data_IF_752284895499
#
_entry.id   IF_752284895499
#
_cell.length_a   1.000
_cell.length_b   1.000
_cell.length_c   1.000
_cell.angle_alpha   90.00
_cell.angle_beta   90.00
_cell.angle_gamma   90.00
#
_symmetry.space_group_name_H-M   'P 1'
#
loop_
_entity.id
_entity.type
_entity.pdbx_description
1 polymer ?
#
# COMPACT_ATOMS: atom_id res chain seq x y z
N UNK A 1 -23.89 -11.15 13.60
CA UNK A 1 -22.82 -11.39 12.92
C UNK A 1 -22.09 -10.54 11.81
N UNK A 2 -21.00 -10.35 12.10
CA UNK A 2 -20.25 -9.27 11.01
C UNK A 2 -19.37 -10.12 9.81
N UNK A 3 -20.03 -9.26 8.68
CA UNK A 3 -19.42 -9.84 7.45
C UNK A 3 -18.52 -9.14 6.49
N UNK A 4 -16.99 -9.82 6.24
CA UNK A 4 -15.77 -8.99 6.09
C UNK A 4 -15.95 -8.84 4.16
N UNK A 5 -15.43 -8.00 3.98
CA UNK A 5 -15.31 -8.04 2.22
C UNK A 5 -14.07 -6.83 1.98
N UNK A 6 -13.89 -7.25 0.67
CA UNK A 6 -12.37 -6.85 0.15
C UNK A 6 -12.88 -5.86 -1.04
N UNK A 7 -12.96 -4.32 -0.77
CA UNK A 7 -13.09 -3.23 -1.51
C UNK A 7 -12.68 -2.91 -2.21
N UNK A 8 -11.30 -3.02 -2.13
CA UNK A 8 -10.14 -2.13 -2.95
C UNK A 8 -8.64 -3.14 -2.79
N UNK A 9 -7.69 -3.28 -3.94
CA UNK A 9 -6.40 -3.38 -4.00
C UNK A 9 -5.54 -2.44 -5.15
N UNK A 10 -4.49 -2.49 -4.48
CA UNK A 10 -3.35 -1.82 -5.16
C UNK A 10 -2.11 -2.49 -5.06
N UNK A 11 -1.33 -2.32 -6.21
CA UNK A 11 0.21 -2.53 -5.97
C UNK A 11 0.81 -2.10 -6.78
N UNK A 12 1.88 -1.82 -6.19
CA UNK A 12 3.56 -1.13 -7.04
C UNK A 12 3.71 -1.95 -7.60
N UNK A 13 4.63 -1.03 -8.70
CA UNK A 13 5.22 -1.57 -9.58
C UNK A 13 6.81 -2.68 -9.29
N UNK A 14 6.35 -4.22 -9.95
CA UNK A 14 7.53 -4.44 -9.02
C UNK A 14 8.91 -5.14 -10.12
N UNK A 15 9.91 -5.12 -8.91
CA UNK A 15 11.44 -5.33 -9.82
C UNK A 15 12.28 -3.90 -8.73
N UNK A 16 14.08 -4.53 -9.10
CA UNK A 16 14.63 -3.54 -9.04
C UNK A 16 14.46 -2.45 -9.37
N UNK A 17 14.67 -1.57 -8.92
CA UNK A 17 14.42 0.67 -9.11
C UNK A 17 14.87 1.32 -7.98
N UNK A 18 15.19 2.19 -8.22
CA UNK A 18 15.71 3.76 -7.38
C UNK A 18 14.09 3.91 -7.02
N UNK A 19 14.08 3.62 -5.64
CA UNK A 19 12.77 3.80 -4.51
C UNK A 19 12.74 3.19 -3.18
N UNK A 20 12.41 4.25 -2.20
CA UNK A 20 12.78 3.57 -1.07
C UNK A 20 11.47 2.61 -0.71
N UNK A 21 11.28 1.99 0.20
CA UNK A 21 10.28 1.32 0.64
C UNK A 21 8.56 2.41 1.00
N UNK A 22 9.13 3.14 1.86
CA UNK A 22 7.76 4.28 1.70
C UNK A 22 7.19 4.76 0.38
N UNK A 23 7.78 4.68 -0.38
CA UNK A 23 7.53 5.55 -2.09
C UNK A 23 6.73 4.00 -2.44
N UNK A 24 7.60 2.67 -2.58
CA UNK A 24 6.26 1.50 -2.83
C UNK A 24 5.33 1.46 -2.18
N UNK A 25 5.56 2.06 -0.69
CA UNK A 25 3.94 1.52 -0.41
C UNK A 25 2.90 2.43 -0.43
N UNK A 26 3.38 3.62 -0.84
CA UNK A 26 2.70 5.18 -1.05
C UNK A 26 2.10 4.86 -2.46
N UNK A 27 3.12 4.06 -3.62
CA UNK A 27 2.73 4.18 -4.94
C UNK A 27 1.23 2.64 -4.68
N UNK A 28 1.76 1.75 -4.06
CA UNK A 28 0.61 0.64 -3.73
C UNK A 28 -0.87 1.08 -3.11
N UNK A 29 -0.47 2.37 -2.08
CA UNK A 29 -1.35 2.66 -1.59
C UNK A 29 -2.57 4.13 -2.36
N UNK A 30 -1.67 4.38 -2.98
CA UNK A 30 -2.51 5.36 -4.51
C UNK A 30 -2.91 4.51 -5.51
N UNK A 31 -2.74 3.89 -5.31
CA UNK A 31 -3.37 2.51 -6.42
C UNK A 31 -4.61 1.76 -6.14
N UNK A 32 -4.56 1.83 -4.62
CA UNK A 32 -5.62 0.96 -4.33
C UNK A 32 -6.84 2.56 -3.87
N UNK A 33 -6.50 3.42 -3.63
CA UNK A 33 -7.78 4.48 -3.53
C UNK A 33 -8.40 4.48 -5.23
N UNK A 34 -7.34 5.03 -5.85
CA UNK A 34 -7.23 5.32 -7.17
C UNK A 34 -8.90 4.29 -7.80
N UNK A 35 -8.29 3.00 -7.20
CA UNK A 35 -9.01 1.70 -7.87
C UNK A 35 -10.59 1.61 -7.27
N UNK A 36 -11.46 2.67 -6.55
CA UNK A 36 -12.43 3.22 -6.26
C UNK A 36 -12.81 4.28 -5.87
N UNK A 37 -13.58 4.97 -6.66
CA UNK A 37 -14.09 6.56 -6.72
C UNK A 37 -14.56 7.24 -5.75
N UNK A 38 -14.89 6.37 -4.74
CA UNK A 38 -15.64 7.13 -3.72
C UNK A 38 -15.05 6.11 -1.97
N UNK A 39 -13.88 6.09 -2.07
CA UNK A 39 -13.12 5.57 -0.98
C UNK A 39 -12.37 6.72 -0.68
N UNK A 40 -11.92 7.17 0.45
CA UNK A 40 -11.31 7.90 1.07
C UNK A 40 -10.40 7.90 2.53
N UNK A 41 -9.20 8.38 2.66
CA UNK A 41 -8.78 8.11 3.67
C UNK A 41 -9.54 8.40 5.30
N UNK A 42 -10.37 8.83 5.18
CA UNK A 42 -11.00 9.21 6.27
C UNK A 42 -12.26 8.16 6.41
N UNK A 43 -12.64 7.10 5.52
CA UNK A 43 -13.84 5.80 5.96
C UNK A 43 -12.18 5.00 6.45
N UNK A 44 -11.13 4.82 6.44
CA UNK A 44 -10.24 4.23 7.20
C UNK A 44 -9.83 4.50 8.18
N UNK A 45 -10.62 3.35 9.46
CA UNK A 45 -10.22 2.97 10.53
C UNK A 45 -8.89 2.71 11.53
N UNK A 46 -8.15 1.73 10.24
CA UNK A 46 -7.05 1.33 11.35
C UNK A 46 -5.92 1.06 9.52
N UNK A 47 -4.72 1.32 10.13
CA UNK A 47 -3.86 0.39 8.95
C UNK A 47 -2.72 -0.16 9.22
N UNK A 48 -2.81 -1.79 8.84
CA UNK A 48 -2.18 -2.32 9.38
C UNK A 48 -0.73 -2.61 7.96
N UNK A 49 0.24 -2.37 8.76
CA UNK A 49 1.82 -2.63 7.41
C UNK A 49 2.40 -4.05 8.10
N UNK A 50 2.55 -4.70 7.16
CA UNK A 50 3.43 -6.15 7.32
C UNK A 50 4.70 -5.58 6.66
N UNK A 51 5.75 -5.68 7.21
CA UNK A 51 7.31 -5.46 5.73
C UNK A 51 8.62 -6.48 7.09
N UNK A 52 8.66 -7.13 6.19
CA UNK A 52 10.15 -8.23 6.74
C UNK A 52 11.16 -7.75 7.47
N UNK A 53 11.71 -6.64 6.58
CA UNK A 53 12.84 -6.05 6.99
C UNK A 53 12.52 -4.30 6.29
N UNK A 54 11.88 -2.99 6.68
CA UNK A 54 11.14 -2.04 6.66
C UNK A 54 12.40 -1.10 6.65
N UNK A 55 13.33 -1.46 7.60
CA UNK A 55 14.29 0.10 8.00
C UNK A 55 15.61 -0.61 7.77
N UNK A 56 16.14 -2.03 6.75
CA UNK A 56 17.49 -2.23 6.59
C UNK A 56 17.28 -2.06 4.99
N UNK A 57 16.52 -2.20 4.27
CA UNK A 57 16.16 -2.30 2.75
C UNK A 57 17.26 -1.29 2.43
N UNK A 58 18.44 -1.38 1.52
CA UNK A 58 19.45 -0.31 1.42
C UNK A 58 18.53 0.53 0.12
N UNK A 59 19.08 1.42 -0.60
CA UNK A 59 18.33 2.10 -1.36
C UNK A 59 18.30 1.41 -2.52
N UNK A 60 17.65 0.72 -3.71
CA UNK A 60 16.87 -0.63 -4.48
C UNK A 60 17.65 0.10 -5.14
N UNK A 61 19.35 -0.24 -5.87
CA UNK A 61 20.13 0.73 -7.02
C UNK A 61 19.58 -0.10 -8.17
#
# INVERSE_FOLDING_TARGET
MAMAAIVAAGLTRWGVRKATWKELVQEAGKALFDSVENLDRKDVDALFVGAADPESAPPMT
#
